data_IF_780871589088
#
_entry.id   IF_780871589088
#
_cell.length_a   1.000
_cell.length_b   1.000
_cell.length_c   1.000
_cell.angle_alpha   90.00
_cell.angle_beta   90.00
_cell.angle_gamma   90.00
#
_symmetry.space_group_name_H-M   'P 1'
#
loop_
_entity.id
_entity.type
_entity.pdbx_description
1 polymer ?
#
# COMPACT_ATOMS: atom_id res chain seq x y z
N UNK A 1 6.68 -16.05 -12.05
CA UNK A 1 7.52 -14.99 -11.93
C UNK A 1 7.12 -13.72 -11.20
N UNK A 2 7.41 -13.56 -9.74
CA UNK A 2 6.97 -12.80 -9.38
C UNK A 2 7.54 -11.34 -10.41
N UNK A 3 6.20 -10.44 -9.85
CA UNK A 3 6.46 -8.99 -10.90
C UNK A 3 7.51 -8.54 -9.73
N UNK A 4 8.49 -8.44 -10.85
CA UNK A 4 10.00 -7.22 -10.85
C UNK A 4 9.20 -5.89 -9.67
N UNK A 5 8.00 -5.22 -9.86
CA UNK A 5 7.23 -4.49 -9.42
C UNK A 5 6.76 -4.32 -7.84
N UNK A 6 6.54 -6.01 -7.58
CA UNK A 6 6.00 -6.15 -6.07
C UNK A 6 7.05 -6.42 -5.44
N UNK A 7 6.60 -5.28 -4.16
CA UNK A 7 7.92 -5.38 -3.03
C UNK A 7 7.25 -5.46 -1.70
N UNK A 8 6.17 -6.27 -1.83
CA UNK A 8 5.37 -7.35 -0.55
C UNK A 8 3.82 -7.85 -0.90
N UNK A 9 3.81 -8.79 0.20
CA UNK A 9 2.76 -9.79 -0.34
C UNK A 9 2.57 -10.48 1.45
N UNK A 10 1.16 -10.23 1.53
CA UNK A 10 0.65 -11.08 1.97
C UNK A 10 -0.86 -11.62 1.98
N UNK A 11 -1.19 -13.17 2.49
CA UNK A 11 -2.61 -13.52 2.38
C UNK A 11 -3.42 -13.06 3.83
N UNK A 12 -4.67 -12.46 3.62
CA UNK A 12 -5.82 -12.06 4.73
C UNK A 12 -6.76 -12.59 4.50
N UNK A 13 -7.51 -13.29 5.36
CA UNK A 13 -8.84 -14.03 4.87
C UNK A 13 -8.77 -14.92 3.62
N UNK A 14 -7.78 -15.73 3.36
CA UNK A 14 -7.68 -16.61 2.12
C UNK A 14 -7.59 -15.53 0.77
N UNK A 15 -7.23 -13.90 0.79
CA UNK A 15 -7.32 -13.19 -0.21
C UNK A 15 -5.88 -12.59 -0.47
N UNK A 16 -4.95 -12.38 -1.38
CA UNK A 16 -3.78 -11.79 -1.43
C UNK A 16 -3.71 -10.42 -1.70
N UNK A 17 -3.05 -9.83 -0.80
CA UNK A 17 -2.75 -7.90 -0.80
C UNK A 17 -1.14 -8.04 -1.46
N UNK A 18 -0.68 -7.05 -2.55
CA UNK A 18 0.44 -6.87 -2.53
C UNK A 18 0.85 -5.04 -2.55
N UNK A 19 1.59 -5.00 -2.26
CA UNK A 19 2.53 -3.92 -2.51
C UNK A 19 3.23 -4.10 -4.04
N UNK A 20 2.72 -3.07 -4.86
CA UNK A 20 2.78 -2.59 -5.90
C UNK A 20 3.73 -1.59 -6.33
N UNK A 21 4.88 -1.74 -6.82
CA UNK A 21 4.95 0.20 -7.50
C UNK A 21 4.64 0.47 -8.98
N UNK A 22 4.12 0.96 -9.15
CA UNK A 22 3.54 1.74 -10.69
C UNK A 22 4.68 3.10 -10.87
N UNK A 23 4.40 3.54 -11.92
CA UNK A 23 5.04 4.48 -12.37
C UNK A 23 4.70 6.06 -11.47
N UNK A 24 4.09 6.50 -10.69
CA UNK A 24 3.52 7.04 -9.82
C UNK A 24 3.72 7.05 -8.91
N UNK A 25 4.12 5.37 -8.21
CA UNK A 25 4.39 5.39 -6.43
C UNK A 25 4.23 4.14 -6.28
N UNK A 26 3.87 3.83 -4.90
CA UNK A 26 3.24 2.46 -4.43
C UNK A 26 1.59 2.72 -4.20
N UNK A 27 1.33 1.01 -4.91
CA UNK A 27 0.20 1.00 -4.36
C UNK A 27 -0.09 -0.37 -3.66
N UNK A 28 -1.39 -0.25 -3.26
CA UNK A 28 -2.01 -1.28 -2.70
C UNK A 28 -2.84 -1.58 -3.86
N UNK A 29 -2.63 -3.11 -3.96
CA UNK A 29 -3.58 -4.33 -4.56
C UNK A 29 -3.98 -5.76 -4.23
N UNK A 30 -5.52 -6.13 -4.53
CA UNK A 30 -5.81 -7.00 -4.12
C UNK A 30 -5.70 -8.05 -5.19
N UNK A 31 -5.34 -9.01 -5.42
CA UNK A 31 -4.96 -10.14 -6.82
C UNK A 31 -5.84 -10.59 -7.20
N UNK A 32 -7.13 -11.06 -6.34
CA UNK A 32 -8.30 -11.32 -6.63
C UNK A 32 -9.25 -10.45 -7.56
N UNK A 33 -8.83 -9.46 -7.23
CA UNK A 33 -9.95 -8.49 -7.75
C UNK A 33 -9.81 -7.74 -9.17
N UNK A 34 -11.08 -8.09 -10.02
CA UNK A 34 -11.16 -8.01 -11.73
C UNK A 34 -11.76 -6.42 -11.78
N UNK A 35 -12.20 -6.02 -10.35
CA UNK A 35 -13.30 -5.08 -10.70
C UNK A 35 -12.60 -3.50 -10.44
N UNK A 36 -11.59 -3.41 -9.82
CA UNK A 36 -10.61 -2.03 -9.68
C UNK A 36 -9.15 -2.34 -10.40
N UNK A 37 -9.13 -2.02 -11.74
CA UNK A 37 -8.07 -2.69 -12.22
C UNK A 37 -6.56 -2.26 -12.32
N UNK A 38 -6.48 -1.63 -11.35
CA UNK A 38 -5.33 -0.54 -10.79
C UNK A 38 -4.93 -0.69 -9.41
N UNK A 39 -5.69 -0.93 -8.13
CA UNK A 39 -5.37 -0.70 -6.68
C UNK A 39 -5.67 0.51 -6.31
N UNK A 40 -5.30 0.84 -5.01
CA UNK A 40 -5.38 1.68 -4.73
C UNK A 40 -3.81 2.47 -4.03
N UNK A 41 -3.79 4.02 -4.73
CA UNK A 41 -2.12 4.17 -3.99
C UNK A 41 -1.88 4.35 -2.68
N UNK A 42 -0.94 3.65 -1.87
CA UNK A 42 -0.36 4.21 -0.62
C UNK A 42 0.06 5.33 -0.37
N UNK A 43 -1.54 6.31 -0.22
CA UNK A 43 -1.26 7.90 0.21
C UNK A 43 -1.58 8.30 1.91
N UNK A 44 -1.39 9.23 1.98
CA UNK A 44 -1.85 9.79 3.26
C UNK A 44 -3.40 10.01 3.17
N UNK A 45 -4.07 9.74 2.24
CA UNK A 45 -5.45 10.09 1.96
C UNK A 45 -6.41 8.33 1.36
N UNK A 46 -5.53 7.31 1.72
CA UNK A 46 -5.82 6.14 1.74
C UNK A 46 -6.33 5.99 3.21
N UNK A 47 -7.96 5.51 3.04
CA UNK A 47 -8.56 5.05 4.33
C UNK A 47 -9.22 3.45 4.36
N UNK A 48 -9.41 2.96 5.54
CA UNK A 48 -10.36 1.82 5.21
C UNK A 48 -11.54 2.44 5.68
N UNK A 49 -12.79 2.28 5.06
CA UNK A 49 -14.04 2.61 5.51
C UNK A 49 -14.91 1.72 5.81
N UNK A 50 -15.96 1.76 6.66
CA UNK A 50 -16.99 0.75 6.47
C UNK A 50 -18.40 1.53 5.84
N UNK A 51 -18.87 1.01 4.84
CA UNK A 51 -20.00 2.07 4.83
C UNK A 51 -21.21 1.06 4.99
N UNK A 52 -22.61 2.16 5.19
CA UNK A 52 -23.54 1.36 5.62
C UNK A 52 -24.02 0.31 5.03
N UNK A 53 -24.54 -1.17 5.27
CA UNK A 53 -24.28 -2.19 5.08
C UNK A 53 -22.87 -3.33 5.03
N UNK A 54 -22.35 -3.13 6.00
CA UNK A 54 -21.47 -3.79 6.97
C UNK A 54 -20.32 -4.78 5.58
N UNK A 55 -20.08 -3.71 4.60
CA UNK A 55 -18.59 -4.24 3.61
C UNK A 55 -17.65 -2.92 4.38
N UNK A 56 -16.33 -3.46 4.12
CA UNK A 56 -15.48 -2.61 4.22
C UNK A 56 -14.58 -2.35 3.00
N UNK A 57 -14.05 -1.07 2.60
CA UNK A 57 -13.51 -0.93 1.09
C UNK A 57 -12.50 0.46 1.74
N UNK A 58 -11.70 -0.13 0.96
CA UNK A 58 -9.99 1.13 0.46
C UNK A 58 -10.45 2.49 -0.42
N UNK A 59 -10.44 3.24 -0.10
CA UNK A 59 -11.12 4.59 -0.17
C UNK A 59 -10.24 5.52 -0.56
N UNK A 60 -9.92 6.03 -1.39
CA UNK A 60 -9.04 7.53 -1.15
C UNK A 60 -10.03 8.64 -1.34
N UNK A 61 -9.58 10.30 -1.41
CA UNK A 61 -9.83 11.10 -1.13
C UNK A 61 -11.31 12.04 -1.66
N UNK A 62 -11.71 10.88 -2.38
CA UNK A 62 -12.74 11.54 -3.50
C UNK A 62 -14.00 10.43 -3.17
N UNK A 63 -13.51 9.95 -1.73
CA UNK A 63 -14.95 8.61 -1.28
C UNK A 63 -15.06 7.84 -2.43
N UNK A 64 -14.71 7.65 -3.74
CA UNK A 64 -14.62 6.18 -4.40
C UNK A 64 -13.83 5.50 -3.91
N UNK A 65 -14.69 4.05 -3.63
CA UNK A 65 -13.69 2.66 -3.27
C UNK A 65 -12.84 2.30 -4.28
N UNK A 66 -12.01 2.19 -3.77
CA UNK A 66 -10.71 1.62 -4.78
C UNK A 66 -10.39 0.05 -4.61
N UNK A 67 -11.05 -0.60 -3.62
CA UNK A 67 -10.96 -1.97 -3.10
C UNK A 67 -12.30 -2.56 -2.30
N UNK A 68 -12.78 -3.04 -2.91
CA UNK A 68 -13.94 -3.85 -2.07
C UNK A 68 -13.38 -5.00 -1.02
N UNK A 69 -13.61 -4.80 0.01
CA UNK A 69 -13.05 -5.79 1.08
C UNK A 69 -14.58 -6.83 1.67
N UNK A 70 -15.30 -7.40 0.69
CA UNK A 70 -16.62 -7.94 0.65
C UNK A 70 -15.86 -9.18 2.22
N UNK A 71 -17.03 -9.33 3.17
CA UNK A 71 -16.79 -10.73 4.21
C UNK A 71 -15.28 -10.46 5.64
N UNK A 72 -14.71 -9.46 5.12
CA UNK A 72 -14.05 -9.03 6.01
C UNK A 72 -14.62 -8.75 7.68
N UNK A 73 -13.90 -9.24 8.66
CA UNK A 73 -14.40 -8.63 10.02
C UNK A 73 -13.08 -7.48 10.73
N UNK A 74 -13.64 -6.68 11.60
CA UNK A 74 -12.98 -5.47 11.88
C UNK A 74 -11.17 -6.21 12.34
N UNK A 75 -11.16 -7.42 12.84
CA UNK A 75 -9.81 -7.94 13.14
C UNK A 75 -8.89 -8.12 11.56
N UNK A 76 -9.89 -8.60 9.94
CA UNK A 76 -8.86 -8.91 9.07
C UNK A 76 -8.50 -7.06 8.81
N UNK A 77 -9.47 -6.22 8.77
CA UNK A 77 -9.27 -5.13 8.59
C UNK A 77 -7.96 -4.36 9.36
N UNK A 78 -7.89 -4.44 10.46
CA UNK A 78 -6.94 -4.43 11.10
C UNK A 78 -5.66 -4.51 10.99
N UNK A 79 -5.68 -6.06 10.69
CA UNK A 79 -4.40 -6.58 9.98
C UNK A 79 -3.77 -6.13 8.51
N UNK A 80 -4.82 -5.82 7.89
CA UNK A 80 -4.35 -4.98 6.69
C UNK A 80 -4.13 -3.58 6.84
N UNK A 81 -4.80 -3.09 8.00
CA UNK A 81 -4.35 -1.57 8.23
C UNK A 81 -3.05 -1.46 8.93
N UNK A 82 -2.85 -2.68 9.45
CA UNK A 82 -1.35 -2.87 10.23
C UNK A 82 -0.07 -2.82 9.33
N UNK A 83 -0.49 -4.03 8.29
CA UNK A 83 0.55 -4.82 7.47
C UNK A 83 0.98 -3.35 6.48
N UNK A 84 -0.41 -2.28 5.86
CA UNK A 84 -0.19 -1.32 5.25
C UNK A 84 0.12 -0.53 5.17
N UNK A 85 0.16 -0.13 6.63
CA UNK A 85 -0.32 1.24 7.65
C UNK A 85 -0.98 2.58 7.38
N UNK A 86 -2.02 1.84 6.81
CA UNK A 86 -3.54 2.51 6.65
C UNK A 86 -4.55 3.00 7.58
N UNK A 87 -4.79 4.47 7.80
CA UNK A 87 -5.85 4.50 8.64
C UNK A 87 -7.10 4.15 8.60
N UNK A 88 -7.66 3.32 9.78
CA UNK A 88 -9.31 2.83 9.80
C UNK A 88 -10.01 3.95 9.88
N UNK A 89 -10.94 4.80 9.44
CA UNK A 89 -11.90 5.35 9.34
C UNK A 89 -12.82 5.50 11.27
N UNK A 90 -13.32 6.26 11.34
CA UNK A 90 -14.02 6.32 12.69
C UNK A 90 -12.99 5.28 13.90
N UNK A 91 -11.92 4.98 14.03
CA UNK A 91 -10.69 4.36 14.80
C UNK A 91 -10.02 5.63 15.21
N UNK A 92 -9.62 5.65 16.75
CA UNK A 92 -8.51 6.36 17.30
C UNK A 92 -7.54 5.68 17.24
N UNK A 93 -6.78 4.93 16.60
CA UNK A 93 -5.83 4.35 16.02
C UNK A 93 -5.29 4.57 15.05
N UNK A 94 -3.86 5.38 15.19
CA UNK A 94 -3.55 6.10 13.98
C UNK A 94 -2.59 4.62 13.26
N UNK A 95 -3.06 4.21 12.58
CA UNK A 95 -2.14 3.59 11.51
C UNK A 95 -1.20 4.68 10.65
N UNK A 96 0.20 4.44 10.30
CA UNK A 96 1.36 5.16 9.68
C UNK A 96 1.70 3.96 8.56
N UNK A 97 2.03 4.34 6.97
CA UNK A 97 2.49 3.83 6.41
C UNK A 97 3.57 3.82 6.39
N UNK A 98 4.84 4.85 6.85
CA UNK A 98 6.12 4.94 7.37
C UNK A 98 6.67 3.92 8.03
N UNK A 99 5.86 3.42 9.30
CA UNK A 99 5.67 2.35 10.03
C UNK A 99 5.36 1.18 9.83
N UNK A 100 4.93 0.79 8.82
CA UNK A 100 4.56 -0.35 7.97
C UNK A 100 5.39 -1.54 7.82
N UNK A 101 4.89 -2.92 7.87
CA UNK A 101 5.82 -3.96 7.21
C UNK A 101 5.77 -3.11 5.45
N UNK A 102 4.73 -3.48 5.18
CA UNK A 102 5.18 -2.69 3.66
C UNK A 102 6.29 -1.61 3.39
N UNK A 103 6.24 -0.40 4.29
CA UNK A 103 7.05 0.86 3.83
C UNK A 103 8.57 0.26 4.18
N UNK A 104 8.68 -0.64 5.15
CA UNK A 104 10.03 -1.82 5.25
C UNK A 104 10.00 -2.23 4.09
N UNK A 105 9.92 -3.15 3.75
CA UNK A 105 9.80 -3.89 2.61
C UNK A 105 9.76 -3.21 1.03
N UNK A 106 9.52 -1.85 0.88
CA UNK A 106 9.50 -1.08 -0.08
C UNK A 106 10.96 -0.75 -0.03
N UNK A 107 11.47 -0.05 1.33
CA UNK A 107 12.46 0.33 1.14
C UNK A 107 13.64 -0.61 1.28
N UNK A 108 13.76 -1.84 1.45
CA UNK A 108 14.66 -3.09 0.98
C UNK A 108 14.50 -3.14 -0.57
N UNK A 109 13.23 -3.11 -1.01
CA UNK A 109 12.64 -3.60 -2.27
C UNK A 109 13.47 -2.66 -3.67
N UNK A 110 12.99 -0.79 -2.89
CA UNK A 110 13.54 0.30 -3.36
C UNK A 110 15.72 0.37 -3.46
N UNK A 111 16.57 -0.94 -2.67
CA UNK A 111 17.59 -0.76 -2.19
C UNK A 111 17.81 -2.17 -3.55
N UNK A 112 17.40 -2.90 -3.75
CA UNK A 112 17.68 -4.00 -4.32
C UNK A 112 17.52 -3.57 -6.42
N UNK A 113 16.44 -2.63 -6.39
CA UNK A 113 15.87 -2.17 -7.86
C UNK A 113 15.65 -0.77 -7.93
N UNK A 114 17.31 0.13 -7.68
CA UNK A 114 17.17 1.71 -7.65
C UNK A 114 17.05 1.67 -9.06
N UNK A 115 17.15 1.31 -9.96
CA UNK A 115 16.98 1.66 -11.68
C UNK A 115 15.53 1.61 -11.53
N UNK A 116 14.81 0.98 -11.51
CA UNK A 116 13.11 0.87 -11.59
C UNK A 116 12.58 1.81 -10.27
N UNK A 117 13.11 2.30 -9.18
CA UNK A 117 12.73 2.54 -8.25
C UNK A 117 13.23 4.51 -8.74
N UNK A 118 14.00 4.79 -9.48
CA UNK A 118 14.11 5.89 -9.84
C UNK A 118 12.97 6.06 -10.72
N UNK A 119 13.40 5.58 -12.12
CA UNK A 119 12.07 5.36 -13.14
C UNK A 119 10.85 5.98 -12.69
N UNK A 120 10.35 5.18 -11.59
CA UNK A 120 9.05 5.12 -10.88
C UNK A 120 8.65 6.35 -9.69
N UNK A 121 9.93 6.85 -9.90
CA UNK A 121 9.90 8.10 -8.73
C UNK A 121 10.03 9.39 -9.07
N UNK A 122 9.12 9.21 -10.37
CA UNK A 122 8.77 10.39 -10.90
C UNK A 122 8.23 11.92 -10.21
N UNK A 123 8.32 13.12 -10.90
CA UNK A 123 7.88 14.59 -10.25
C UNK A 123 6.48 14.01 -9.15
N UNK A 124 5.60 13.28 -10.13
CA UNK A 124 4.41 13.15 -9.49
C UNK A 124 4.42 12.28 -8.63
N UNK A 125 5.54 11.80 -7.76
CA UNK A 125 5.22 10.44 -6.99
C UNK A 125 4.93 10.55 -5.57
N UNK A 126 3.65 10.19 -5.05
CA UNK A 126 2.79 10.64 -4.37
C UNK A 126 3.50 10.38 -3.09
N UNK A 127 4.44 9.48 -2.89
CA UNK A 127 5.21 9.11 -1.70
C UNK A 127 6.50 9.92 -1.84
N UNK A 128 6.65 11.50 -1.11
CA UNK A 128 8.14 12.04 -1.24
C UNK A 128 9.07 11.08 -0.84
N UNK A 129 10.18 10.76 -1.46
CA UNK A 129 11.48 10.67 -0.83
C UNK A 129 11.65 9.03 -0.63
N UNK A 130 10.37 8.50 -0.95
CA UNK A 130 10.70 6.41 -0.89
C UNK A 130 11.72 5.71 -1.39
N UNK A 131 12.42 6.13 -2.45
CA UNK A 131 13.27 5.81 -3.60
C UNK A 131 14.84 6.20 -2.68
N UNK A 132 14.83 7.60 -1.76
CA UNK A 132 15.98 8.15 -1.25
C UNK A 132 16.49 7.66 0.16
N UNK A 133 15.77 6.51 0.82
CA UNK A 133 15.64 5.85 1.94
C UNK A 133 16.96 4.96 2.31
N UNK A 134 17.30 4.43 0.63
CA UNK A 134 18.60 3.68 0.13
C UNK A 134 19.82 4.47 0.28
N UNK A 135 20.02 5.27 0.10
CA UNK A 135 21.46 6.32 0.32
C UNK A 135 22.17 7.35 0.91
N UNK A 136 21.68 6.72 2.19
CA UNK A 136 21.97 7.57 3.44
C UNK A 136 23.48 6.41 4.13
N UNK A 137 22.82 5.25 3.83
CA UNK A 137 24.11 4.55 4.19
C UNK A 137 25.13 4.00 3.46
N UNK A 138 25.18 4.08 2.17
CA UNK A 138 26.07 4.08 0.72
C UNK A 138 27.46 5.23 0.99
N UNK A 139 26.93 6.28 1.15
CA UNK A 139 27.55 7.49 1.45
C UNK A 139 28.87 7.91 2.83
N UNK A 140 28.88 7.03 3.61
CA UNK A 140 29.79 6.58 4.97
C UNK A 140 30.50 5.18 5.31
N UNK A 141 30.96 4.90 3.58
CA UNK A 141 31.74 3.54 3.42
C UNK A 141 33.10 3.91 2.39
#
# INVERSE_FOLDING_TARGET
>A
MPDRHEFYRIEICGRTFTGTVHADGPYLKLLESRTFGYGAPLRSHLVLSKVPGRRYYAICRNSEPLISLPLFLDEDVELLAREFGIPIDDRSRHYSFERSPASRALKQWSLQHPEIARACSGLTSLVPRWYQAGRRRLASL
#
